data_IF_792854692564
#
_entry.id   IF_792854692564
#
_cell.length_a   1.000
_cell.length_b   1.000
_cell.length_c   1.000
_cell.angle_alpha   90.00
_cell.angle_beta   90.00
_cell.angle_gamma   90.00
#
_symmetry.space_group_name_H-M   'P 1'
#
loop_
_entity.id
_entity.type
_entity.pdbx_description
1 polymer ?
#
# COMPACT_ATOMS: atom_id res chain seq x y z
N UNK A 1 4.11 -11.45 -20.42
CA UNK A 1 4.07 -9.68 -19.60
C UNK A 1 2.55 -10.35 -19.13
N UNK A 2 2.16 -10.17 -17.49
CA UNK A 2 0.99 -10.40 -17.35
C UNK A 2 0.95 -9.47 -16.10
N UNK A 3 -0.30 -8.52 -16.33
CA UNK A 3 -0.72 -7.35 -15.96
C UNK A 3 -1.92 -7.94 -14.51
N UNK A 4 -1.66 -7.46 -13.35
CA UNK A 4 -2.00 -7.93 -12.17
C UNK A 4 -2.60 -6.54 -11.14
N UNK A 5 -3.65 -6.95 -11.14
CA UNK A 5 -4.44 -5.66 -9.97
C UNK A 5 -4.36 -6.06 -9.12
N UNK A 6 -4.19 -5.67 -7.50
CA UNK A 6 -4.43 -6.06 -6.39
C UNK A 6 -4.97 -5.08 -5.52
N UNK A 7 -6.26 -5.37 -4.62
CA UNK A 7 -7.24 -4.04 -3.58
C UNK A 7 -6.06 -4.49 -2.52
N UNK A 8 -5.53 -3.74 -2.25
CA UNK A 8 -4.46 -3.09 -1.24
C UNK A 8 -5.70 -2.14 0.25
N UNK A 9 -6.00 -3.35 0.89
CA UNK A 9 -7.38 -2.78 1.95
C UNK A 9 -6.74 -3.25 3.03
N UNK A 10 -6.85 -2.49 4.10
CA UNK A 10 -6.45 -3.35 5.63
C UNK A 10 -7.79 -4.15 5.75
N UNK A 11 -7.44 -5.51 5.76
CA UNK A 11 -8.16 -6.68 6.03
C UNK A 11 -8.16 -6.97 7.65
N UNK A 12 -7.66 -6.33 8.09
CA UNK A 12 -6.94 -6.32 9.76
C UNK A 12 -8.20 -5.92 10.75
N UNK A 13 -9.51 -5.01 10.67
CA UNK A 13 -10.27 -4.89 11.35
C UNK A 13 -11.29 -4.21 10.30
N UNK A 14 -12.64 -4.94 10.17
CA UNK A 14 -13.86 -4.81 10.08
C UNK A 14 -14.76 -3.56 10.75
N UNK A 15 -14.05 -2.77 11.02
CA UNK A 15 -14.34 -1.42 11.76
C UNK A 15 -14.23 -0.95 12.76
N UNK A 16 -13.05 -1.60 13.41
CA UNK A 16 -12.41 -0.55 15.08
C UNK A 16 -11.39 0.37 14.76
N UNK A 17 -10.49 -0.08 14.01
CA UNK A 17 -9.22 0.98 13.53
C UNK A 17 -8.89 2.11 12.25
N UNK A 18 -8.86 3.27 12.80
CA UNK A 18 -8.70 4.01 11.32
C UNK A 18 -6.91 3.82 10.85
N UNK A 19 -7.04 3.43 10.22
CA UNK A 19 -5.55 2.86 9.15
C UNK A 19 -5.61 3.62 7.96
N UNK A 20 -4.33 4.68 8.38
CA UNK A 20 -4.16 5.58 7.07
C UNK A 20 -3.16 5.22 6.48
N UNK A 21 -3.00 5.47 4.81
CA UNK A 21 -1.56 5.55 4.41
C UNK A 21 -0.71 6.49 4.61
N UNK A 22 0.11 6.21 5.39
CA UNK A 22 1.38 6.79 5.97
C UNK A 22 2.92 6.01 5.79
N UNK A 23 3.40 6.55 5.34
CA UNK A 23 5.12 6.18 5.27
C UNK A 23 6.04 6.51 6.88
N UNK A 24 6.77 4.91 7.63
CA UNK A 24 6.96 5.14 8.37
C UNK A 24 8.50 5.73 7.96
N UNK A 25 9.18 6.92 8.64
CA UNK A 25 10.22 7.36 8.34
C UNK A 25 11.28 7.15 8.78
N UNK A 26 11.22 6.44 9.93
CA UNK A 26 12.19 5.88 10.86
C UNK A 26 12.85 5.18 9.81
N UNK A 27 12.07 4.43 9.00
CA UNK A 27 12.87 2.89 8.28
C UNK A 27 12.99 3.37 7.00
N UNK A 28 14.93 3.00 6.95
CA UNK A 28 15.82 3.67 5.42
C UNK A 28 14.99 3.31 4.45
N UNK A 29 14.24 1.98 4.65
CA UNK A 29 14.25 1.09 3.42
C UNK A 29 13.20 0.90 2.00
N UNK A 30 12.82 2.28 2.36
CA UNK A 30 11.65 3.15 1.23
C UNK A 30 11.82 3.56 -0.27
N UNK A 31 12.43 2.34 -1.16
CA UNK A 31 12.98 2.85 -2.13
C UNK A 31 12.16 3.45 -3.14
N UNK A 32 10.74 2.71 -3.11
CA UNK A 32 9.84 3.14 -4.40
C UNK A 32 8.15 3.31 -3.74
N UNK A 33 8.62 3.72 -2.17
CA UNK A 33 7.32 4.57 -1.71
C UNK A 33 7.79 6.01 -1.17
N UNK A 34 6.31 6.52 -1.29
CA UNK A 34 6.18 7.43 -1.19
C UNK A 34 6.23 8.11 -0.05
N UNK A 35 5.52 9.59 0.54
CA UNK A 35 5.83 9.84 1.84
C UNK A 35 4.34 9.73 2.46
N UNK A 36 3.12 9.19 1.75
CA UNK A 36 1.93 8.58 1.73
C UNK A 36 1.52 7.57 1.78
N UNK A 37 3.08 6.79 2.02
CA UNK A 37 3.31 5.46 2.32
C UNK A 37 2.50 4.50 1.14
N UNK A 38 2.39 4.94 -0.22
CA UNK A 38 1.87 3.82 -1.43
C UNK A 38 2.94 4.01 -2.60
N UNK A 39 3.01 3.19 -3.23
CA UNK A 39 4.18 3.18 -3.95
C UNK A 39 4.16 4.09 -4.87
N UNK A 40 5.27 4.27 -5.59
CA UNK A 40 5.73 5.79 -6.08
C UNK A 40 5.16 4.79 -7.83
N UNK A 41 4.05 5.60 -8.49
CA UNK A 41 4.12 5.01 -10.10
C UNK A 41 5.12 4.67 -11.24
N UNK A 42 5.18 3.89 -11.52
CA UNK A 42 6.41 3.63 -12.44
C UNK A 42 7.74 3.16 -11.50
N UNK A 43 7.62 3.10 -10.57
CA UNK A 43 8.79 2.02 -9.30
C UNK A 43 8.82 0.76 -9.92
N UNK A 44 9.68 0.06 -9.62
CA UNK A 44 9.60 -1.03 -9.96
C UNK A 44 10.14 -1.78 -7.91
N UNK A 45 9.06 -2.79 -7.69
CA UNK A 45 8.69 -3.76 -6.83
C UNK A 45 9.80 -4.72 -6.75
N UNK A 46 10.62 -5.28 -5.52
CA UNK A 46 11.04 -7.07 -5.91
C UNK A 46 10.48 -7.38 -4.73
N UNK A 47 10.12 -9.09 -4.87
CA UNK A 47 10.36 -9.94 -3.87
C UNK A 47 10.59 -9.63 -2.59
N UNK A 48 9.05 -9.95 -1.48
CA UNK A 48 9.01 -9.27 0.06
C UNK A 48 9.59 -7.51 0.19
N UNK A 49 9.81 -7.03 -0.68
CA UNK A 49 9.68 -6.16 -0.86
C UNK A 49 8.13 -5.34 0.15
N UNK A 50 8.33 -4.20 0.59
CA UNK A 50 7.22 -3.56 1.00
C UNK A 50 6.19 -2.94 0.34
N UNK A 51 5.09 -2.95 -0.07
CA UNK A 51 4.45 -2.53 -1.57
C UNK A 51 3.70 -1.15 -0.89
N UNK A 52 2.76 -1.39 0.21
CA UNK A 52 2.42 -0.24 0.98
C UNK A 52 3.05 0.17 2.43
N UNK A 53 2.61 0.87 3.07
CA UNK A 53 2.59 1.41 4.66
C UNK A 53 1.36 1.97 5.14
N UNK A 54 0.82 1.62 6.21
CA UNK A 54 -0.18 2.42 6.92
C UNK A 54 0.23 2.71 8.26
N UNK A 55 0.00 3.52 9.10
CA UNK A 55 -0.48 3.86 10.73
C UNK A 55 -1.74 3.68 11.18
N UNK A 56 -1.52 2.83 11.99
CA UNK A 56 -2.79 2.48 12.90
C UNK A 56 -2.68 3.75 14.17
N UNK A 57 -4.22 4.77 13.51
CA UNK A 57 -3.79 6.01 14.42
C UNK A 57 -4.64 5.83 15.89
N UNK A 58 -4.66 4.39 16.22
CA UNK A 58 -4.93 4.39 17.74
C UNK A 58 -4.10 3.84 18.47
N UNK A 59 -3.03 2.82 17.94
CA UNK A 59 -1.73 2.37 18.36
C UNK A 59 -0.54 2.97 17.87
N UNK A 60 -0.63 3.87 17.31
CA UNK A 60 0.30 4.70 16.55
C UNK A 60 1.81 4.01 16.01
N UNK A 61 1.14 2.39 15.34
CA UNK A 61 1.72 1.27 15.02
C UNK A 61 1.70 1.66 13.36
N UNK A 62 2.85 1.33 12.72
CA UNK A 62 2.79 1.43 11.37
C UNK A 62 2.98 0.03 11.16
N UNK A 63 1.98 -0.39 9.62
CA UNK A 63 2.23 -2.32 9.63
C UNK A 63 2.12 -2.03 8.10
N UNK A 64 2.38 -2.83 7.43
CA UNK A 64 3.50 -2.65 6.03
C UNK A 64 2.36 -4.28 5.24
N UNK A 65 2.39 -4.16 3.90
CA UNK A 65 1.97 -4.73 3.08
C UNK A 65 2.88 -5.01 2.31
N UNK A 66 3.66 -6.50 2.17
CA UNK A 66 4.77 -7.14 1.31
C UNK A 66 4.26 -7.75 -0.07
N UNK A 67 5.30 -7.34 -1.07
CA UNK A 67 4.58 -7.83 -2.47
C UNK A 67 4.96 -9.46 -2.12
N UNK A 68 3.46 -9.82 -2.39
CA UNK A 68 3.81 -11.62 -2.46
C UNK A 68 4.60 -12.31 -3.95
N UNK A 69 4.56 -11.56 -4.68
CA UNK A 69 5.02 -12.59 -5.75
C UNK A 69 6.82 -12.89 -6.11
N UNK A 70 7.18 -13.86 -6.82
CA UNK A 70 8.47 -14.25 -6.75
C UNK A 70 8.99 -13.48 -8.35
N UNK A 71 8.34 -12.67 -8.57
CA UNK A 71 8.88 -12.26 -10.08
C UNK A 71 8.56 -10.59 -9.95
N UNK A 72 9.81 -9.32 -10.00
CA UNK A 72 10.33 -8.28 -9.96
C UNK A 72 8.69 -7.26 -10.81
N UNK A 73 7.98 -6.68 -10.42
CA UNK A 73 7.20 -5.82 -10.99
C UNK A 73 7.01 -4.78 -11.27
N UNK A 74 6.16 -3.75 -12.33
CA UNK A 74 6.46 -2.48 -12.08
C UNK A 74 5.15 -1.69 -12.20
N UNK A 75 5.38 -0.87 -11.00
CA UNK A 75 4.11 -0.07 -10.23
C UNK A 75 3.28 0.80 -11.99
N UNK A 76 1.99 0.15 -12.43
CA UNK A 76 1.34 0.59 -13.26
C UNK A 76 -0.22 1.86 -12.88
N UNK A 77 -0.03 1.62 -11.75
CA UNK A 77 -1.40 2.88 -11.14
C UNK A 77 -1.67 2.76 -10.00
N UNK A 78 -1.95 3.64 -9.19
CA UNK A 78 -2.83 3.33 -7.80
C UNK A 78 -3.37 4.65 -7.79
N UNK A 79 -5.17 3.53 -7.34
CA UNK A 79 -6.09 4.09 -7.38
C UNK A 79 -6.66 4.15 -5.88
N UNK A 80 -6.55 5.71 -5.45
CA UNK A 80 -7.38 5.53 -4.21
C UNK A 80 -9.17 5.28 -3.86
N UNK A 81 -9.32 4.40 -3.32
CA UNK A 81 -11.07 4.02 -3.23
C UNK A 81 -11.27 5.15 -2.26
N UNK A 82 -12.20 5.74 -2.16
CA UNK A 82 -12.67 6.29 -1.05
C UNK A 82 -14.20 5.24 -0.97
N UNK A 83 -14.58 5.61 0.54
CA UNK A 83 -15.71 4.68 0.89
C UNK A 83 -17.15 6.10 1.11
N UNK A 84 -17.93 5.31 0.85
CA UNK A 84 -19.15 6.36 0.57
C UNK A 84 -19.46 6.68 1.83
N UNK A 85 -18.99 6.72 3.17
CA UNK A 85 -18.82 6.81 4.29
C UNK A 85 -18.23 8.26 4.36
N UNK A 86 -18.04 9.11 3.74
CA UNK A 86 -17.08 10.43 4.11
C UNK A 86 -16.65 10.82 5.41
N UNK A 87 -16.69 10.10 6.59
CA UNK A 87 -16.11 10.03 7.94
C UNK A 87 -15.17 9.10 7.87
N UNK A 88 -14.76 8.32 7.37
CA UNK A 88 -13.76 7.12 7.15
C UNK A 88 -12.67 7.40 6.53
N UNK A 89 -11.46 7.45 7.17
CA UNK A 89 -10.37 7.73 6.37
C UNK A 89 -9.86 7.15 5.05
N UNK A 90 -9.80 7.45 4.19
CA UNK A 90 -9.23 6.86 2.70
C UNK A 90 -8.14 5.74 3.01
N UNK A 91 -8.58 4.20 3.45
CA UNK A 91 -7.97 3.18 3.66
C UNK A 91 -7.98 2.36 2.77
N UNK A 92 -8.47 2.45 1.42
CA UNK A 92 -8.47 1.45 0.73
C UNK A 92 -7.99 1.97 -0.76
N UNK A 93 -6.92 1.03 -1.64
CA UNK A 93 -6.30 1.84 -2.64
C UNK A 93 -6.14 0.32 -3.97
N UNK A 94 -6.44 0.45 -4.86
CA UNK A 94 -6.02 -0.49 -5.94
C UNK A 94 -4.62 -0.04 -6.50
N UNK A 95 -3.71 -1.05 -6.31
CA UNK A 95 -2.59 -1.04 -7.12
C UNK A 95 -2.32 -2.09 -8.05
N UNK A 96 -2.23 -1.39 -9.05
CA UNK A 96 -1.71 -2.53 -10.46
C UNK A 96 -0.57 -2.39 -10.76
N UNK A 97 -0.01 -3.40 -11.18
CA UNK A 97 1.19 -3.70 -11.22
C UNK A 97 1.68 -5.00 -12.39
N UNK A 98 2.76 -4.76 -13.11
CA UNK A 98 2.92 -5.67 -14.53
C UNK A 98 4.26 -6.21 -13.92
N UNK A 99 3.95 -7.68 -14.01
CA UNK A 99 5.00 -8.51 -13.61
C UNK A 99 5.85 -8.64 -14.90
N UNK A 100 7.31 -8.92 -14.97
CA UNK A 100 8.44 -9.05 -16.22
C UNK A 100 8.45 -10.70 -16.44
#
# INVERSE_FOLDING_TARGET
MIDLQELVTDKIDQGKHPLVFSLDTKNPNWRHLDLDGLPVIGSTVQPDEVLCCYLNTLTQEYKTIKYHKKEPAHIMSVTLVGDEDAKLPKSKAWIMYRIM
#
